data_IF_526833028308
#
_entry.id   IF_526833028308
#
_cell.length_a   1.000
_cell.length_b   1.000
_cell.length_c   1.000
_cell.angle_alpha   90.00
_cell.angle_beta   90.00
_cell.angle_gamma   90.00
#
_symmetry.space_group_name_H-M   'P 1'
#
loop_
_entity.id
_entity.type
_entity.pdbx_description
1 polymer ?
#
# COMPACT_ATOMS: atom_id res chain seq x y z
N UNK A 1 24.04 -54.38 -41.39
CA UNK A 1 24.06 -54.01 -42.80
C UNK A 1 23.81 -52.47 -42.61
N UNK A 2 24.38 -51.67 -42.49
CA UNK A 2 24.05 -50.17 -42.21
C UNK A 2 23.76 -49.33 -43.42
N UNK A 3 22.08 -49.21 -43.30
CA UNK A 3 21.65 -48.21 -44.32
C UNK A 3 21.78 -47.01 -44.51
N UNK A 4 22.54 -46.00 -45.32
CA UNK A 4 23.07 -45.05 -45.38
C UNK A 4 21.93 -44.45 -46.45
N UNK A 5 21.74 -43.20 -45.11
CA UNK A 5 20.14 -42.37 -45.59
C UNK A 5 20.81 -41.12 -46.53
N UNK A 6 20.61 -40.93 -47.83
CA UNK A 6 20.84 -39.92 -49.17
C UNK A 6 20.96 -38.69 -48.13
N UNK A 7 22.12 -38.02 -47.95
CA UNK A 7 22.34 -36.72 -47.77
C UNK A 7 21.95 -35.13 -49.41
N UNK A 8 21.34 -36.22 -50.04
CA UNK A 8 21.72 -35.27 -51.06
C UNK A 8 20.33 -34.18 -51.59
N UNK A 9 18.96 -34.19 -50.32
CA UNK A 9 17.81 -33.96 -50.83
C UNK A 9 18.01 -31.97 -50.00
N UNK A 10 18.85 -31.94 -48.64
CA UNK A 10 18.90 -30.69 -47.90
C UNK A 10 19.38 -29.30 -48.88
N UNK A 11 20.87 -29.55 -49.83
CA UNK A 11 21.36 -28.82 -50.34
C UNK A 11 20.54 -28.05 -51.39
N UNK A 12 19.76 -28.45 -52.23
CA UNK A 12 18.63 -27.97 -53.61
C UNK A 12 17.97 -26.84 -52.79
N UNK A 13 16.91 -27.58 -51.74
CA UNK A 13 15.65 -26.22 -51.13
C UNK A 13 16.66 -24.84 -50.82
N UNK A 14 18.28 -25.25 -50.33
CA UNK A 14 18.98 -24.05 -49.87
C UNK A 14 19.66 -22.94 -50.96
N UNK A 15 19.41 -23.25 -51.78
CA UNK A 15 20.42 -22.82 -53.02
C UNK A 15 18.80 -22.38 -53.50
N UNK A 16 18.07 -22.86 -53.88
CA UNK A 16 17.06 -22.35 -54.54
C UNK A 16 16.19 -21.03 -53.97
N UNK A 17 16.14 -21.24 -52.52
CA UNK A 17 15.21 -20.20 -51.55
C UNK A 17 16.54 -18.60 -51.61
N UNK A 18 18.03 -19.16 -51.64
CA UNK A 18 19.04 -17.81 -51.38
C UNK A 18 18.64 -17.03 -53.01
N UNK A 19 18.89 -18.11 -54.23
CA UNK A 19 18.38 -17.36 -55.77
C UNK A 19 16.92 -16.25 -55.62
N UNK A 20 16.01 -17.11 -54.98
CA UNK A 20 14.64 -16.52 -54.98
C UNK A 20 14.64 -15.23 -54.81
N UNK A 21 15.70 -15.24 -53.23
CA UNK A 21 15.84 -13.99 -52.05
C UNK A 21 16.97 -12.87 -52.39
N UNK A 22 17.51 -13.17 -53.43
CA UNK A 22 18.90 -12.53 -54.49
C UNK A 22 17.88 -11.81 -55.04
N UNK A 23 17.15 -12.30 -56.20
CA UNK A 23 15.81 -11.71 -57.11
C UNK A 23 15.28 -10.59 -56.77
N UNK A 24 14.37 -10.78 -55.20
CA UNK A 24 13.41 -10.49 -54.46
C UNK A 24 14.21 -9.47 -53.72
N UNK A 25 15.27 -9.04 -53.88
CA UNK A 25 15.72 -8.40 -52.16
C UNK A 25 15.27 -7.15 -52.32
N UNK A 26 15.13 -6.20 -53.28
CA UNK A 26 14.01 -5.04 -53.12
C UNK A 26 13.02 -4.89 -52.33
N UNK A 27 12.11 -5.95 -53.23
CA UNK A 27 10.78 -6.19 -52.83
C UNK A 27 10.56 -6.71 -51.49
N UNK A 28 11.49 -7.44 -50.89
CA UNK A 28 12.06 -7.38 -49.39
C UNK A 28 12.13 -7.02 -48.58
N UNK A 29 13.40 -6.17 -48.75
CA UNK A 29 13.58 -4.75 -47.74
C UNK A 29 12.74 -3.79 -48.15
N UNK A 30 11.77 -3.07 -49.17
CA UNK A 30 10.81 -2.56 -49.18
C UNK A 30 9.31 -2.49 -48.53
N UNK A 31 9.16 -4.06 -48.37
CA UNK A 31 8.16 -4.38 -46.91
C UNK A 31 8.60 -3.95 -45.97
N UNK A 32 10.17 -4.31 -45.72
CA UNK A 32 10.48 -4.67 -44.06
C UNK A 32 10.38 -3.03 -44.21
N UNK A 33 11.15 -2.27 -44.72
CA UNK A 33 11.05 -0.90 -44.26
C UNK A 33 9.37 -0.42 -44.03
N UNK A 34 8.39 -1.00 -44.95
CA UNK A 34 7.02 -0.21 -44.79
C UNK A 34 7.00 -0.58 -43.58
N UNK A 35 7.03 -2.06 -43.06
CA UNK A 35 6.44 -3.00 -41.85
C UNK A 35 7.32 -1.42 -40.79
N UNK A 36 8.65 -1.36 -40.74
CA UNK A 36 9.36 -0.87 -39.71
C UNK A 36 8.64 0.76 -39.73
N UNK A 37 8.40 1.81 -40.71
CA UNK A 37 7.76 3.10 -40.90
C UNK A 37 6.79 3.11 -40.25
N UNK A 38 5.81 1.66 -40.67
CA UNK A 38 4.50 1.51 -40.11
C UNK A 38 4.43 1.68 -38.53
N UNK A 39 5.68 0.63 -38.39
CA UNK A 39 5.20 0.74 -36.61
C UNK A 39 5.93 1.74 -35.96
N UNK A 40 6.60 2.81 -36.45
CA UNK A 40 7.37 3.48 -35.32
C UNK A 40 6.30 4.94 -35.69
N UNK A 41 5.54 4.72 -36.92
CA UNK A 41 4.24 5.61 -36.75
C UNK A 41 3.14 5.73 -36.11
N UNK A 42 2.73 4.40 -35.93
CA UNK A 42 2.12 3.70 -35.25
C UNK A 42 2.02 3.79 -33.07
N UNK A 43 3.42 3.64 -32.93
CA UNK A 43 4.27 3.97 -32.07
C UNK A 43 4.18 5.39 -31.34
N UNK A 44 4.29 6.50 -32.59
CA UNK A 44 4.60 7.67 -31.84
C UNK A 44 2.77 8.14 -31.93
N UNK A 45 1.93 7.91 -32.82
CA UNK A 45 0.76 8.28 -32.27
C UNK A 45 0.24 7.53 -31.43
N UNK A 46 -0.09 6.91 -30.77
CA UNK A 46 -0.32 5.94 -29.84
C UNK A 46 0.44 6.65 -28.39
N UNK A 47 1.47 6.70 -28.64
CA UNK A 47 2.77 7.76 -27.69
C UNK A 47 2.39 8.88 -27.31
N UNK A 48 1.76 9.65 -28.71
CA UNK A 48 1.51 11.11 -28.52
C UNK A 48 0.10 10.91 -27.63
N UNK A 49 -0.60 10.09 -27.64
CA UNK A 49 -1.87 10.75 -27.13
C UNK A 49 -1.87 9.90 -26.02
N UNK A 50 -1.05 9.26 -25.19
CA UNK A 50 -1.03 8.70 -24.15
C UNK A 50 -0.33 9.72 -23.02
N UNK A 51 0.32 10.59 -23.65
CA UNK A 51 1.00 11.76 -22.98
C UNK A 51 0.15 12.81 -22.90
N UNK A 52 -0.62 13.20 -23.44
CA UNK A 52 -2.08 14.07 -23.46
C UNK A 52 -3.03 13.37 -22.45
N UNK A 53 -3.34 12.28 -22.69
CA UNK A 53 -4.07 11.01 -21.24
C UNK A 53 -3.29 11.35 -20.19
N UNK A 54 -2.49 11.44 -20.24
CA UNK A 54 -1.39 11.32 -18.72
C UNK A 54 -1.90 12.68 -18.25
N UNK A 55 -1.17 13.89 -18.75
CA UNK A 55 -1.40 15.30 -18.45
C UNK A 55 -3.34 15.87 -18.23
N UNK A 56 -4.19 15.28 -18.84
CA UNK A 56 -5.64 14.86 -18.28
C UNK A 56 -6.00 14.48 -17.13
N UNK A 57 -4.94 13.46 -16.73
CA UNK A 57 -5.40 12.57 -15.64
C UNK A 57 -4.56 13.17 -14.54
N UNK A 58 -3.59 14.43 -14.60
CA UNK A 58 -2.98 14.70 -13.46
C UNK A 58 -3.75 16.03 -13.18
N UNK A 59 -4.31 16.90 -14.45
CA UNK A 59 -5.37 17.83 -14.40
C UNK A 59 -6.43 17.80 -13.55
N UNK A 60 -6.86 16.39 -13.92
CA UNK A 60 -7.98 15.88 -13.42
C UNK A 60 -8.33 15.40 -11.69
N UNK A 61 -6.80 15.12 -11.77
CA UNK A 61 -6.66 14.58 -10.41
C UNK A 61 -6.53 15.96 -9.98
N UNK A 62 -6.25 16.72 -9.71
CA UNK A 62 -5.72 17.94 -8.78
C UNK A 62 -7.18 18.85 -8.95
N UNK A 63 -8.01 18.48 -10.11
CA UNK A 63 -9.03 19.48 -10.01
C UNK A 63 -10.05 18.79 -8.59
N UNK A 64 -9.97 17.49 -9.09
CA UNK A 64 -11.27 16.67 -7.75
C UNK A 64 -10.37 17.02 -6.28
N UNK A 65 -8.89 17.14 -6.41
CA UNK A 65 -7.93 17.78 -5.06
C UNK A 65 -9.00 18.74 -4.37
N UNK A 66 -8.83 19.95 -5.26
CA UNK A 66 -9.62 21.23 -5.14
C UNK A 66 -10.81 20.94 -4.64
N UNK A 67 -11.58 19.81 -4.54
CA UNK A 67 -12.55 19.38 -4.04
C UNK A 67 -13.86 20.18 -5.45
N UNK A 68 -13.81 19.66 -6.33
CA UNK A 68 -14.37 19.41 -8.00
C UNK A 68 -15.19 18.58 -8.14
N UNK A 69 -15.69 17.68 -7.57
CA UNK A 69 -16.36 16.00 -7.45
C UNK A 69 -16.31 15.27 -9.24
N UNK A 70 -16.73 16.15 -9.89
CA UNK A 70 -17.06 16.15 -11.23
C UNK A 70 -15.71 15.31 -12.33
N UNK A 71 -14.25 15.71 -11.65
CA UNK A 71 -13.24 15.29 -12.05
C UNK A 71 -12.86 14.00 -11.78
N UNK A 72 -13.32 13.19 -10.74
CA UNK A 72 -13.11 12.11 -10.14
C UNK A 72 -13.44 11.38 -11.56
N UNK A 73 -14.90 11.39 -11.83
CA UNK A 73 -15.47 10.66 -13.33
C UNK A 73 -14.29 10.48 -14.10
N UNK A 74 -14.09 11.80 -14.82
CA UNK A 74 -12.83 12.09 -15.70
C UNK A 74 -11.75 11.34 -15.46
N UNK A 75 -10.81 11.81 -14.05
CA UNK A 75 -9.95 10.57 -13.82
C UNK A 75 -9.82 9.10 -13.90
N UNK A 76 -10.98 8.87 -13.40
CA UNK A 76 -11.18 7.08 -13.46
C UNK A 76 -11.63 6.09 -15.03
N UNK A 77 -12.62 7.80 -16.31
CA UNK A 77 -11.98 7.17 -17.63
C UNK A 77 -10.80 7.24 -17.83
N UNK A 78 -9.42 8.00 -17.85
CA UNK A 78 -8.53 7.76 -18.15
C UNK A 78 -7.56 6.94 -17.49
N UNK A 79 -7.75 6.54 -15.88
CA UNK A 79 -7.39 5.15 -15.60
C UNK A 79 -8.09 4.08 -16.19
N UNK A 80 -8.99 3.84 -16.18
CA UNK A 80 -9.53 2.71 -17.04
C UNK A 80 -9.04 2.59 -18.99
N UNK A 81 -8.41 3.74 -19.82
CA UNK A 81 -8.02 3.75 -20.91
C UNK A 81 -6.25 3.43 -20.18
N UNK A 82 -5.64 3.95 -19.64
CA UNK A 82 -3.70 3.66 -19.20
C UNK A 82 -3.89 2.81 -17.45
N UNK A 83 -4.30 1.63 -18.16
CA UNK A 83 -4.07 0.67 -16.37
C UNK A 83 -2.97 1.24 -15.85
N UNK A 84 -2.10 1.73 -15.96
CA UNK A 84 -0.55 1.81 -15.12
C UNK A 84 -0.52 3.10 -14.32
N UNK A 85 -1.88 3.70 -14.68
CA UNK A 85 -2.08 5.23 -13.57
C UNK A 85 -2.86 4.69 -12.41
N UNK A 86 -2.96 3.22 -12.67
CA UNK A 86 -3.37 2.58 -11.36
C UNK A 86 -2.64 3.03 -9.95
N UNK A 87 -1.14 2.40 -10.92
CA UNK A 87 -0.22 2.47 -9.45
C UNK A 87 -0.17 3.88 -8.94
N UNK A 88 -0.10 5.00 -9.59
CA UNK A 88 -0.42 6.88 -9.27
C UNK A 88 -1.36 6.74 -8.40
N UNK A 89 -2.64 6.58 -9.26
CA UNK A 89 -3.95 7.21 -8.15
C UNK A 89 -4.51 6.53 -7.72
N UNK A 90 -4.75 5.22 -7.34
CA UNK A 90 -5.59 4.60 -6.74
C UNK A 90 -5.50 5.03 -5.53
N UNK A 91 -4.02 5.06 -4.45
CA UNK A 91 -3.56 5.18 -3.11
C UNK A 91 -3.91 6.34 -2.17
N UNK A 92 -3.74 7.24 -3.57
CA UNK A 92 -4.48 8.98 -3.03
C UNK A 92 -6.32 8.83 -3.51
N UNK A 93 -6.43 8.24 -4.15
CA UNK A 93 -7.90 8.31 -4.66
C UNK A 93 -8.78 7.49 -2.86
N UNK A 94 -7.93 6.37 -2.83
CA UNK A 94 -8.51 5.78 -1.14
C UNK A 94 -8.23 6.38 -0.16
N UNK A 95 -7.43 7.34 -0.33
CA UNK A 95 -7.13 7.99 1.42
C UNK A 95 -7.76 9.11 1.20
N UNK A 96 -8.40 10.26 -0.06
CA UNK A 96 -9.55 11.26 0.20
C UNK A 96 -10.72 10.79 0.21
N UNK A 97 -11.15 9.69 -0.30
CA UNK A 97 -12.15 8.98 -0.35
C UNK A 97 -12.38 8.39 1.10
N UNK A 98 -11.51 7.63 1.74
CA UNK A 98 -11.79 7.59 3.04
C UNK A 98 -12.10 8.78 3.94
N UNK A 99 -11.26 9.98 4.18
CA UNK A 99 -11.53 11.01 4.80
C UNK A 99 -12.79 12.10 4.49
N UNK A 100 -13.69 12.04 3.08
CA UNK A 100 -14.89 12.15 2.53
C UNK A 100 -16.36 11.69 3.06
N UNK A 101 -15.84 10.37 3.46
CA UNK A 101 -16.97 9.54 4.29
C UNK A 101 -17.97 8.74 3.29
N UNK A 102 -16.83 9.16 1.64
CA UNK A 102 -16.98 8.24 0.43
C UNK A 102 -16.87 6.24 1.01
N UNK A 103 -17.16 5.75 1.73
CA UNK A 103 -15.85 4.58 2.78
C UNK A 103 -16.22 3.32 1.27
N UNK A 104 -17.30 2.89 0.82
CA UNK A 104 -17.23 1.76 -0.25
C UNK A 104 -16.27 1.48 -1.02
N UNK A 105 -16.48 3.08 -1.88
CA UNK A 105 -15.81 3.02 -3.13
C UNK A 105 -14.28 3.64 -2.70
N UNK A 106 -14.01 4.07 -1.39
CA UNK A 106 -12.55 3.82 -0.75
C UNK A 106 -11.91 2.92 -0.59
N UNK A 107 -12.72 1.60 -0.10
CA UNK A 107 -12.26 0.10 0.13
C UNK A 107 -11.73 -0.14 -1.22
N UNK A 108 -12.36 -0.44 -1.96
CA UNK A 108 -12.34 -0.78 -3.57
C UNK A 108 -10.93 -0.65 -3.73
N UNK A 109 -10.45 0.68 -4.11
CA UNK A 109 -9.18 1.41 -4.60
C UNK A 109 -8.03 0.93 -3.56
N UNK A 110 -8.60 1.04 -1.69
CA UNK A 110 -7.18 0.86 -0.96
C UNK A 110 -6.75 -0.82 -1.45
N UNK A 111 -7.73 -1.63 -1.34
CA UNK A 111 -7.75 -3.56 -1.68
C UNK A 111 -7.04 -3.33 -3.02
N UNK A 112 -6.96 -2.77 -3.88
CA UNK A 112 -6.02 -2.85 -4.93
C UNK A 112 -5.14 -2.26 -4.96
N UNK A 113 -4.64 -1.37 -4.31
CA UNK A 113 -3.26 -0.50 -3.85
C UNK A 113 -2.61 -1.76 -3.15
N UNK A 114 -3.14 -2.17 -1.77
CA UNK A 114 -2.80 -2.54 -1.58
C UNK A 114 -2.19 -4.57 -2.24
N UNK A 115 -3.11 -5.07 -3.14
CA UNK A 115 -2.11 -5.93 -3.72
C UNK A 115 -1.18 -5.89 -4.27
N UNK A 116 -1.12 -4.73 -5.20
CA UNK A 116 -0.10 -4.13 -5.75
C UNK A 116 1.18 -3.92 -5.17
N UNK A 117 0.96 -3.45 -3.86
CA UNK A 117 2.29 -3.39 -2.94
C UNK A 117 3.55 -4.60 -3.12
N UNK A 118 2.67 -5.52 -3.07
CA UNK A 118 3.10 -6.87 -2.60
C UNK A 118 3.53 -6.94 -1.03
N UNK A 119 5.06 -7.75 -0.74
CA UNK A 119 5.34 -7.87 0.29
C UNK A 119 6.77 -7.38 0.87
N UNK A 120 6.83 -6.32 0.01
CA UNK A 120 8.13 -5.03 -0.17
C UNK A 120 7.70 -4.58 1.79
N UNK A 121 6.32 -4.36 1.93
CA UNK A 121 6.59 -3.71 3.89
C UNK A 121 5.40 -4.77 4.33
N UNK A 122 5.36 -5.54 4.43
CA UNK A 122 4.17 -6.40 4.71
C UNK A 122 3.58 -6.09 6.35
N UNK A 123 4.14 -5.16 7.46
CA UNK A 123 3.27 -4.51 8.64
C UNK A 123 2.38 -3.80 7.92
N UNK A 124 3.20 -2.93 7.47
CA UNK A 124 2.28 -1.74 6.94
C UNK A 124 1.27 -1.70 5.79
N UNK A 125 1.19 -3.32 5.08
CA UNK A 125 0.21 -3.79 4.53
C UNK A 125 -0.92 -4.05 5.59
N UNK A 126 -0.49 -4.99 6.26
CA UNK A 126 -1.42 -5.91 7.19
C UNK A 126 -1.82 -4.30 8.17
N UNK A 127 -1.61 -3.29 8.75
CA UNK A 127 -1.80 -2.42 9.44
C UNK A 127 -3.02 -1.87 8.47
N UNK A 128 -2.67 -1.18 6.95
CA UNK A 128 -3.64 -0.36 5.91
C UNK A 128 -4.80 -1.48 5.80
N UNK A 129 -4.46 -3.15 5.80
CA UNK A 129 -5.77 -3.69 5.51
C UNK A 129 -6.62 -3.28 6.89
N UNK A 130 -6.46 -3.95 7.95
CA UNK A 130 -6.89 -3.32 9.21
C UNK A 130 -7.75 -2.42 9.31
N UNK A 131 -7.58 -1.26 8.69
CA UNK A 131 -7.89 0.57 8.46
C UNK A 131 -9.15 -0.01 7.58
N UNK A 132 -9.02 -0.40 6.82
CA UNK A 132 -9.90 -0.75 5.41
C UNK A 132 -11.37 -1.58 5.45
N UNK A 133 -11.14 -2.84 6.77
CA UNK A 133 -12.04 -3.29 7.59
C UNK A 133 -12.62 -2.35 8.43
N UNK A 134 -11.99 -1.94 9.07
CA UNK A 134 -12.45 -0.58 10.10
C UNK A 134 -13.77 0.41 9.25
N UNK A 135 -13.12 0.85 7.91
CA UNK A 135 -14.00 1.51 7.07
C UNK A 135 -15.17 1.17 6.43
N UNK A 136 -15.28 -0.45 6.35
CA UNK A 136 -16.51 -1.47 5.94
C UNK A 136 -17.15 -1.55 7.21
N UNK A 137 -17.11 -1.12 8.45
CA UNK A 137 -17.61 -1.76 9.66
C UNK A 137 -17.42 -2.62 10.38
N UNK A 138 -16.38 -3.69 9.87
CA UNK A 138 -15.85 -5.28 10.24
C UNK A 138 -14.82 -5.12 11.46
N UNK A 139 -15.80 -4.45 12.43
CA UNK A 139 -14.99 -4.60 13.86
C UNK A 139 -14.08 -5.56 14.38
N UNK A 140 -15.39 -6.66 14.28
CA UNK A 140 -14.17 -7.79 14.74
C UNK A 140 -13.44 -8.41 14.56
N UNK A 141 -13.80 -8.56 12.86
CA UNK A 141 -12.32 -8.95 11.71
C UNK A 141 -11.46 -8.17 11.96
N UNK A 142 -11.35 -6.28 12.09
CA UNK A 142 -10.37 -5.33 12.47
C UNK A 142 -9.58 -6.23 13.36
N UNK A 143 -10.46 -6.16 14.86
CA UNK A 143 -9.62 -6.58 15.60
C UNK A 143 -8.49 -7.59 15.59
N UNK A 144 -9.52 -8.94 15.64
CA UNK A 144 -8.29 -10.07 15.30
C UNK A 144 -7.32 -9.56 14.59
N UNK A 145 -7.50 -9.23 13.11
CA UNK A 145 -6.10 -8.92 12.40
C UNK A 145 -4.99 -7.62 13.20
N UNK A 146 -5.57 -6.97 13.84
CA UNK A 146 -4.59 -6.04 14.25
C UNK A 146 -4.14 -6.63 15.91
N UNK A 147 -4.59 -7.73 16.38
CA UNK A 147 -3.89 -8.51 17.31
C UNK A 147 -3.07 -9.14 16.79
N UNK A 148 -2.86 -9.60 15.30
CA UNK A 148 -2.42 -10.77 14.55
C UNK A 148 -1.35 -10.29 14.58
N UNK A 149 -1.37 -8.79 13.45
CA UNK A 149 -0.42 -7.99 13.04
C UNK A 149 0.67 -7.68 14.73
N UNK A 150 -0.09 -7.35 15.84
CA UNK A 150 1.12 -7.61 16.98
C UNK A 150 1.58 -8.35 17.36
N UNK A 151 1.06 -9.83 17.33
CA UNK A 151 1.35 -10.77 17.24
C UNK A 151 3.45 -11.12 16.62
N UNK A 152 2.85 -10.86 15.29
CA UNK A 152 3.40 -11.37 14.00
C UNK A 152 4.97 -10.34 14.21
N UNK A 153 4.20 -8.72 14.53
CA UNK A 153 5.85 -7.95 15.37
C UNK A 153 6.64 -8.23 16.46
N UNK A 154 5.36 -8.76 17.34
CA UNK A 154 6.15 -9.12 18.64
C UNK A 154 7.04 -10.39 18.43
N UNK A 155 6.75 -11.38 17.33
CA UNK A 155 7.77 -12.29 17.36
C UNK A 155 8.78 -12.23 16.18
N UNK A 156 8.83 -11.31 15.78
CA UNK A 156 10.06 -10.85 14.39
C UNK A 156 11.14 -10.10 15.21
N UNK A 157 12.43 -10.53 15.53
CA UNK A 157 13.15 -9.75 15.85
C UNK A 157 13.86 -8.95 15.18
N UNK A 158 13.89 -8.89 14.01
CA UNK A 158 14.31 -7.94 13.15
C UNK A 158 13.47 -6.57 13.15
N UNK A 159 12.12 -6.58 13.42
CA UNK A 159 11.61 -6.04 13.37
C UNK A 159 12.10 -4.85 14.68
N UNK A 160 12.61 -5.28 15.49
CA UNK A 160 12.82 -4.31 16.62
C UNK A 160 14.56 -4.03 16.73
N UNK A 161 15.31 -4.59 15.37
CA UNK A 161 16.70 -4.02 15.03
C UNK A 161 16.64 -2.37 14.44
N UNK A 162 17.16 -1.60 15.36
CA UNK A 162 17.66 -0.69 15.39
C UNK A 162 18.36 -0.22 13.84
N UNK A 163 18.88 -1.18 13.60
CA UNK A 163 19.92 -0.88 12.21
C UNK A 163 19.81 0.06 10.78
N UNK A 164 18.08 -0.64 10.75
CA UNK A 164 17.43 -0.09 9.10
C UNK A 164 16.83 0.97 9.53
N UNK A 165 17.29 1.96 8.41
CA UNK A 165 16.09 2.92 8.30
C UNK A 165 14.49 2.56 8.27
N UNK A 166 14.84 1.24 7.70
CA UNK A 166 13.06 0.87 7.42
C UNK A 166 11.77 0.49 8.91
N UNK A 167 13.39 0.33 9.76
CA UNK A 167 12.77 -0.44 11.23
C UNK A 167 12.70 1.25 12.10
N UNK A 168 13.16 1.96 11.63
CA UNK A 168 13.48 3.44 12.55
C UNK A 168 11.32 3.82 12.98
N UNK A 169 10.56 3.21 12.16
CA UNK A 169 9.14 3.62 12.37
C UNK A 169 8.13 2.50 12.53
N UNK A 170 9.03 1.13 12.77
CA UNK A 170 8.58 0.33 13.58
C UNK A 170 8.19 0.15 14.73
N UNK A 171 8.42 1.11 15.51
CA UNK A 171 7.92 1.62 17.33
C UNK A 171 6.63 2.39 17.20
N UNK A 172 6.87 3.23 15.95
CA UNK A 172 5.58 3.84 15.46
C UNK A 172 4.54 3.13 15.13
N UNK A 173 4.71 2.27 13.95
CA UNK A 173 3.88 1.36 13.53
C UNK A 173 2.98 0.67 14.90
N UNK A 174 3.82 0.01 15.79
CA UNK A 174 3.71 -0.45 16.90
C UNK A 174 2.86 -0.23 17.73
N UNK A 175 2.98 1.49 18.11
CA UNK A 175 2.17 1.99 19.24
C UNK A 175 1.10 2.24 18.44
N UNK A 176 0.85 2.54 17.24
CA UNK A 176 -0.27 2.91 16.43
C UNK A 176 -1.48 1.82 16.36
N UNK A 177 -0.82 0.66 16.57
CA UNK A 177 -1.34 -0.71 15.63
C UNK A 177 -2.56 -1.16 17.63
N UNK A 178 -1.43 -0.87 18.80
CA UNK A 178 -1.94 -0.99 19.99
C UNK A 178 -3.45 0.32 20.28
N UNK A 179 -2.79 1.19 19.65
CA UNK A 179 -4.32 2.45 20.04
C UNK A 179 -4.97 1.72 19.26
N UNK A 180 -5.11 1.50 18.17
CA UNK A 180 -5.75 0.62 17.57
C UNK A 180 -6.48 -0.55 18.08
N UNK A 181 -6.01 -1.43 18.56
CA UNK A 181 -6.40 -2.71 19.25
C UNK A 181 -7.29 -1.95 20.94
N UNK A 182 -6.66 -1.25 21.41
CA UNK A 182 -7.82 -0.13 22.66
C UNK A 182 -8.75 0.03 21.80
N UNK A 183 -9.37 0.87 20.76
CA UNK A 183 -10.57 1.42 20.42
C UNK A 183 -11.10 0.65 19.82
N UNK A 184 -10.64 -0.56 19.32
CA UNK A 184 -11.70 -1.98 18.71
C UNK A 184 -12.39 -2.12 19.91
N UNK A 185 -11.32 -3.11 21.11
CA UNK A 185 -12.06 -3.54 21.94
C UNK A 185 -12.86 -2.58 22.80
N UNK A 186 -12.89 -0.90 23.17
CA UNK A 186 -13.77 -0.22 23.26
C UNK A 186 -14.98 -0.69 22.03
N UNK A 187 -15.31 -0.37 21.23
CA UNK A 187 -16.11 -0.64 20.26
C UNK A 187 -17.37 -1.48 20.14
N UNK A 188 -16.33 -3.13 20.68
CA UNK A 188 -16.27 -4.54 20.84
C UNK A 188 -16.89 -4.75 22.21
N UNK A 189 -17.28 -3.53 22.92
CA UNK A 189 -18.20 -3.61 24.58
C UNK A 189 -17.09 -4.40 25.26
N UNK A 190 -15.40 -4.55 25.10
CA UNK A 190 -14.61 -6.20 25.76
C UNK A 190 -14.25 -4.77 27.02
N UNK A 191 -14.44 -4.54 28.25
CA UNK A 191 -13.75 -3.83 29.33
C UNK A 191 -12.55 -4.36 29.76
N UNK A 192 -12.40 -5.61 29.97
CA UNK A 192 -10.89 -6.37 30.17
C UNK A 192 -9.97 -6.18 29.00
N UNK A 193 -10.34 -6.21 28.18
CA UNK A 193 -9.44 -6.31 27.00
C UNK A 193 -9.21 -4.70 26.38
N UNK A 194 -10.15 -3.89 26.64
CA UNK A 194 -9.71 -2.56 26.29
C UNK A 194 -8.37 -2.10 27.74
N UNK A 195 -8.96 -2.22 28.96
CA UNK A 195 -7.90 -1.81 29.87
C UNK A 195 -6.63 -2.75 29.98
N UNK A 196 -6.79 -3.93 29.21
CA UNK A 196 -5.53 -4.65 28.88
C UNK A 196 -4.77 -3.74 27.88
N UNK A 197 -5.38 -3.35 26.74
CA UNK A 197 -4.52 -3.07 25.35
C UNK A 197 -4.19 -0.89 25.85
N UNK A 198 -5.25 -0.41 26.91
CA UNK A 198 -4.39 0.21 27.41
C UNK A 198 -3.19 0.72 28.05
N UNK A 199 -3.10 -0.29 28.78
CA UNK A 199 -1.81 -0.70 29.62
C UNK A 199 -0.61 -0.89 28.92
N UNK A 200 -0.91 -1.90 27.72
CA UNK A 200 -0.10 -1.93 26.82
C UNK A 200 0.54 -1.00 26.26
N UNK A 201 -0.18 -0.11 25.63
CA UNK A 201 0.06 1.50 25.32
C UNK A 201 0.71 2.15 26.26
N UNK A 202 0.86 2.48 27.13
CA UNK A 202 1.40 3.20 28.41
C UNK A 202 2.64 2.60 28.16
N UNK A 203 2.75 1.05 28.52
CA UNK A 203 4.34 1.23 28.11
C UNK A 203 4.79 0.99 27.55
N UNK A 204 4.16 1.03 25.90
CA UNK A 204 5.02 1.02 25.07
C UNK A 204 5.82 2.36 24.74
N UNK A 205 4.98 3.49 24.92
CA UNK A 205 5.15 5.14 25.26
C UNK A 205 5.86 5.42 26.24
N UNK A 206 6.39 4.23 27.08
CA UNK A 206 6.49 4.61 28.40
C UNK A 206 6.28 5.70 29.44
N UNK A 207 4.80 5.31 29.35
CA UNK A 207 3.90 6.23 30.62
C UNK A 207 3.54 5.11 31.55
N UNK A 208 4.54 5.64 32.66
CA UNK A 208 4.36 4.81 33.61
C UNK A 208 3.86 5.99 34.85
N UNK A 209 2.94 5.42 35.65
CA UNK A 209 2.33 6.23 37.06
C UNK A 209 2.94 6.50 38.11
N UNK A 210 4.52 6.07 38.04
CA UNK A 210 5.45 6.39 38.95
C UNK A 210 6.63 5.67 38.07
N UNK A 211 7.27 6.45 37.74
CA UNK A 211 8.77 6.43 37.22
C UNK A 211 9.84 6.69 38.34
N UNK A 212 10.27 5.96 38.65
CA UNK A 212 11.15 6.41 39.58
C UNK A 212 12.17 7.14 39.13
N UNK A 213 12.87 8.24 39.41
CA UNK A 213 13.36 9.66 38.46
C UNK A 213 14.85 8.54 37.89
N UNK A 214 14.92 8.08 36.98
CA UNK A 214 16.05 7.75 36.40
C UNK A 214 16.23 6.16 35.62
N UNK A 215 15.55 5.94 36.49
CA UNK A 215 15.29 4.09 35.07
C UNK A 215 14.79 4.46 33.50
N UNK A 216 15.66 4.15 32.86
CA UNK A 216 14.96 4.24 31.58
C UNK A 216 14.39 2.70 31.02
N UNK A 217 12.89 3.12 30.68
CA UNK A 217 12.55 1.91 30.34
C UNK A 217 13.27 0.66 29.68
N UNK A 218 13.03 -0.56 30.39
CA UNK A 218 13.86 -1.45 29.64
C UNK A 218 12.93 -2.28 28.59
N UNK A 219 12.06 -2.16 28.18
CA UNK A 219 11.22 -2.41 27.08
C UNK A 219 11.51 -2.07 25.82
N UNK A 220 12.39 -3.56 24.81
CA UNK A 220 12.72 -3.37 23.56
C UNK A 220 11.09 -2.49 22.64
N UNK A 221 10.13 -2.46 22.83
CA UNK A 221 8.81 -1.89 22.41
C UNK A 221 9.06 -0.14 23.04
N UNK A 222 10.02 -0.03 23.53
CA UNK A 222 9.32 1.49 24.33
C UNK A 222 11.03 2.55 22.42
N UNK A 223 9.86 3.54 22.56
CA UNK A 223 10.88 4.06 21.94
C UNK A 223 10.05 6.23 21.74
N UNK A 224 11.39 6.81 22.31
CA UNK A 224 10.83 8.13 22.87
C UNK A 224 10.26 8.81 21.76
N UNK A 225 10.22 8.48 20.27
CA UNK A 225 9.89 9.31 18.89
C UNK A 225 8.40 8.97 18.59
N UNK A 226 8.27 8.02 19.08
CA UNK A 226 6.77 6.98 19.09
C UNK A 226 5.83 8.19 20.02
N UNK A 227 6.87 7.74 21.30
CA UNK A 227 5.33 9.01 22.31
C UNK A 227 5.79 10.36 21.95
N UNK A 228 6.23 10.70 21.15
CA UNK A 228 6.85 12.15 20.58
C UNK A 228 5.57 12.37 19.80
N UNK A 229 5.36 11.49 18.36
CA UNK A 229 4.24 11.52 17.22
C UNK A 229 2.64 11.11 18.01
N UNK A 230 2.69 10.28 18.93
CA UNK A 230 1.55 9.73 19.32
C UNK A 230 0.94 11.18 20.36
N UNK A 231 1.94 11.96 21.19
CA UNK A 231 1.61 12.95 21.82
C UNK A 231 1.08 14.42 20.82
N UNK A 232 2.02 14.53 19.84
CA UNK A 232 1.49 15.65 18.65
C UNK A 232 0.36 15.63 18.12
N UNK A 233 0.31 14.45 17.86
CA UNK A 233 -0.84 14.53 16.87
C UNK A 233 -2.30 14.34 17.58
N UNK A 234 -2.42 14.14 18.93
CA UNK A 234 -3.32 14.51 20.13
C UNK A 234 -3.67 15.68 20.06
N UNK A 235 -2.71 16.50 20.88
CA UNK A 235 -2.05 17.99 21.24
C UNK A 235 -2.50 18.87 19.69
N UNK A 236 -2.57 18.24 19.06
CA UNK A 236 -3.50 19.11 17.39
C UNK A 236 -4.86 19.25 17.30
N UNK A 237 -5.78 18.17 18.24
CA UNK A 237 -6.80 18.37 18.57
C UNK A 237 -7.51 18.56 19.48
N UNK A 238 -6.60 19.42 20.43
CA UNK A 238 -6.78 19.68 21.99
C UNK A 238 -7.00 18.67 22.92
N UNK A 239 -6.64 17.45 22.62
CA UNK A 239 -6.81 16.43 23.30
C UNK A 239 -5.78 16.03 23.91
N UNK A 240 -5.16 15.65 24.98
CA UNK A 240 -4.02 14.70 25.80
C UNK A 240 -4.65 13.38 25.46
N UNK A 241 -4.26 12.41 24.95
CA UNK A 241 -3.72 11.17 24.80
C UNK A 241 -3.95 10.43 26.06
N UNK A 242 -2.99 10.78 27.10
CA UNK A 242 -2.35 10.22 28.18
C UNK A 242 -3.79 10.72 29.07
N UNK A 243 -4.65 12.00 29.50
CA UNK A 243 -5.87 12.26 30.05
C UNK A 243 -6.71 11.64 29.26
N UNK A 244 -7.08 11.26 28.22
CA UNK A 244 -8.01 10.90 27.93
C UNK A 244 -7.69 8.79 28.09
N UNK A 245 -7.04 8.54 28.20
CA UNK A 245 -6.26 6.64 28.94
C UNK A 245 -6.80 6.82 30.14
N UNK A 246 -6.44 8.39 31.23
CA UNK A 246 -6.88 8.03 32.65
C UNK A 246 -8.43 7.88 32.72
N UNK A 247 -8.74 9.15 31.75
CA UNK A 247 -10.20 9.17 31.90
C UNK A 247 -10.87 7.27 31.67
N UNK A 248 -10.61 7.01 30.47
CA UNK A 248 -10.80 5.33 29.99
C UNK A 248 -11.16 4.27 31.05
N UNK A 249 -9.99 4.69 31.86
CA UNK A 249 -9.65 3.38 33.24
C UNK A 249 -10.48 3.48 33.72
N UNK A 250 -10.31 5.11 34.46
CA UNK A 250 -11.68 5.18 35.56
C UNK A 250 -12.67 4.60 35.30
N UNK A 251 -13.52 4.98 33.78
CA UNK A 251 -14.45 4.87 33.70
C UNK A 251 -14.63 2.95 33.71
N UNK A 252 -13.68 2.73 33.29
CA UNK A 252 -13.64 0.86 33.04
C UNK A 252 -13.39 0.22 34.57
N UNK A 253 -12.51 0.84 35.34
CA UNK A 253 -13.03 0.12 36.84
C UNK A 253 -13.82 0.42 37.59
N UNK A 254 -14.45 1.33 37.58
CA UNK A 254 -16.40 1.56 37.63
C UNK A 254 -17.01 0.08 37.03
N UNK A 255 -16.88 0.11 36.22
CA UNK A 255 -18.07 -1.17 35.34
C UNK A 255 -17.20 -2.44 35.97
N UNK A 256 -16.27 -2.89 36.32
CA UNK A 256 -15.86 -3.92 36.70
C UNK A 256 -15.77 -4.18 38.25
#
# INVERSE_FOLDING_TARGET
>A
MIEEVPFGKFGFVKKQSIDWFKTHLWTVAGLAGFIVVGAIGISKWVKGDAQVDYLAAEMAYHHWEEGKNDHLVQLQKLIQKHPELHAKYDGAIAQKLLSSSEKGIATSYGRATLKRIGDFSPYYKDFSACSLLIADQKLEEALQNAKALKASMDCDDRFWEKKSELVRHGCILYAYNLLRIAMLEKAAGTPKGELSAWAEVKKSVGWHETQPTGAQPTSRTYDPEAYLLLGQNFQNQEISLLDYIKYREEALRACL
#
